data_IF_708342213538
#
_entry.id   IF_708342213538
#
_cell.length_a   1.000
_cell.length_b   1.000
_cell.length_c   1.000
_cell.angle_alpha   90.00
_cell.angle_beta   90.00
_cell.angle_gamma   90.00
#
_symmetry.space_group_name_H-M   'P 1'
#
loop_
_entity.id
_entity.type
_entity.pdbx_description
1 polymer ?
#
# COMPACT_ATOMS: atom_id res chain seq x y z
N UNK A 1 -14.27 6.23 -62.18
CA UNK A 1 -12.53 6.39 -62.39
C UNK A 1 -11.88 5.70 -61.20
N UNK A 2 -11.97 4.49 -61.11
CA UNK A 2 -10.40 4.07 -61.53
C UNK A 2 -9.59 3.70 -60.04
N UNK A 3 -9.52 2.94 -59.54
CA UNK A 3 -8.44 2.36 -59.13
C UNK A 3 -7.23 2.97 -57.79
N UNK A 4 -6.19 2.46 -57.32
CA UNK A 4 -6.05 1.48 -57.67
C UNK A 4 -5.97 0.76 -56.09
N UNK A 5 -6.00 -0.47 -55.09
CA UNK A 5 -5.54 -1.26 -54.00
C UNK A 5 -4.04 -1.87 -54.67
N UNK A 6 -2.49 -1.67 -53.84
CA UNK A 6 -1.65 -2.12 -54.16
C UNK A 6 -1.19 -2.96 -52.58
N UNK A 7 -1.56 -4.38 -53.09
CA UNK A 7 -1.00 -5.85 -52.10
C UNK A 7 0.24 -6.06 -52.67
N UNK A 8 1.40 -6.61 -51.87
CA UNK A 8 2.18 -7.59 -52.00
C UNK A 8 3.02 -7.98 -50.77
N UNK A 9 3.45 -8.98 -50.77
CA UNK A 9 3.54 -10.45 -50.87
C UNK A 9 4.05 -10.89 -49.39
N UNK A 10 3.58 -12.27 -49.24
CA UNK A 10 4.10 -13.15 -48.26
C UNK A 10 4.96 -13.90 -48.39
N UNK A 11 5.97 -14.33 -48.06
CA UNK A 11 7.31 -14.89 -48.07
C UNK A 11 7.27 -15.71 -47.21
N UNK A 12 6.90 -17.09 -47.24
CA UNK A 12 7.53 -18.09 -46.91
C UNK A 12 8.93 -18.33 -46.19
N UNK A 13 9.28 -19.05 -45.62
CA UNK A 13 10.61 -19.58 -45.53
C UNK A 13 10.66 -20.67 -43.94
N UNK A 14 10.32 -21.93 -44.61
CA UNK A 14 10.68 -23.10 -43.63
C UNK A 14 11.79 -23.10 -43.67
N UNK A 15 12.88 -23.26 -42.55
CA UNK A 15 13.79 -24.36 -41.74
C UNK A 15 13.74 -24.77 -40.84
N UNK A 16 13.39 -26.24 -41.04
CA UNK A 16 13.66 -27.41 -39.99
C UNK A 16 14.92 -27.53 -39.81
N UNK A 17 15.84 -27.55 -38.30
CA UNK A 17 16.80 -27.81 -38.09
C UNK A 17 16.62 -29.06 -37.04
N UNK A 18 16.49 -30.23 -37.59
CA UNK A 18 17.30 -31.52 -36.97
C UNK A 18 18.52 -31.24 -35.89
N UNK A 19 18.22 -31.40 -34.01
CA UNK A 19 19.34 -32.18 -34.00
C UNK A 19 19.17 -32.95 -32.81
N UNK A 20 19.56 -34.27 -33.37
CA UNK A 20 19.10 -35.72 -32.76
C UNK A 20 20.90 -35.80 -31.90
N UNK A 21 20.78 -36.85 -30.25
CA UNK A 21 21.86 -37.43 -30.02
C UNK A 21 21.78 -36.12 -28.63
N UNK A 22 22.29 -36.48 -27.59
CA UNK A 22 22.55 -37.59 -26.82
C UNK A 22 22.80 -38.03 -25.06
N UNK A 23 21.45 -39.63 -25.35
CA UNK A 23 21.45 -39.85 -23.98
C UNK A 23 22.89 -40.17 -23.07
N UNK A 24 22.83 -40.05 -22.25
CA UNK A 24 23.98 -40.77 -21.00
C UNK A 24 23.35 -41.14 -19.57
N UNK A 25 22.73 -42.20 -19.18
CA UNK A 25 22.92 -42.77 -18.17
C UNK A 25 24.05 -42.82 -17.77
N UNK A 26 23.88 -42.56 -16.31
CA UNK A 26 25.42 -43.13 -15.60
C UNK A 26 24.47 -43.05 -14.09
N UNK A 27 24.37 -44.60 -14.00
CA UNK A 27 23.70 -45.13 -12.94
C UNK A 27 25.16 -46.09 -12.05
N UNK A 28 25.42 -45.91 -11.02
CA UNK A 28 26.33 -46.85 -10.13
C UNK A 28 25.74 -46.55 -8.59
N UNK A 29 24.88 -46.77 -7.75
CA UNK A 29 24.91 -47.87 -7.04
C UNK A 29 26.25 -48.10 -6.13
N UNK A 30 26.54 -48.13 -4.58
CA UNK A 30 25.52 -48.47 -3.95
C UNK A 30 26.54 -48.84 -2.58
N UNK A 31 25.93 -48.23 -1.20
CA UNK A 31 26.76 -49.19 -0.30
C UNK A 31 26.32 -48.24 1.57
N UNK A 32 25.68 -48.87 2.25
CA UNK A 32 25.13 -48.48 3.56
C UNK A 32 26.22 -48.82 4.55
N UNK A 33 26.27 -48.09 5.68
CA UNK A 33 26.21 -48.05 7.02
C UNK A 33 25.01 -47.68 8.01
N UNK A 34 24.54 -47.82 8.34
CA UNK A 34 23.84 -48.96 9.17
C UNK A 34 24.92 -48.64 10.53
N UNK A 35 24.79 -47.26 11.49
CA UNK A 35 24.84 -47.74 13.24
C UNK A 35 23.92 -47.36 13.70
N UNK A 36 23.06 -48.12 14.56
CA UNK A 36 22.44 -48.04 15.55
C UNK A 36 23.86 -47.76 16.65
N UNK A 37 23.65 -46.45 17.49
CA UNK A 37 24.27 -46.68 18.95
C UNK A 37 23.57 -46.10 19.86
N UNK A 38 23.43 -46.58 20.87
CA UNK A 38 22.45 -46.84 21.83
C UNK A 38 23.01 -45.97 23.36
N UNK A 39 21.89 -45.61 24.50
CA UNK A 39 22.16 -44.85 25.39
C UNK A 39 22.46 -43.27 25.56
N UNK A 40 21.10 -43.21 26.70
CA UNK A 40 21.48 -42.06 27.81
C UNK A 40 22.56 -41.06 28.10
N UNK A 41 22.17 -40.00 28.02
CA UNK A 41 22.72 -39.68 29.30
C UNK A 41 22.29 -38.02 29.29
N UNK A 42 21.03 -37.69 30.23
CA UNK A 42 20.46 -36.23 30.49
C UNK A 42 21.16 -35.30 31.21
N UNK A 43 22.07 -34.17 31.13
CA UNK A 43 21.03 -33.29 31.76
C UNK A 43 20.72 -32.37 31.20
N UNK A 44 20.20 -31.73 32.59
CA UNK A 44 19.43 -30.66 32.68
C UNK A 44 20.02 -29.53 33.59
N UNK A 45 19.70 -28.23 33.15
CA UNK A 45 20.29 -27.14 33.47
C UNK A 45 21.01 -26.20 32.15
N UNK A 46 20.38 -25.13 32.18
CA UNK A 46 21.72 -24.08 31.55
C UNK A 46 21.14 -22.73 31.09
N UNK A 47 19.77 -21.92 31.81
CA UNK A 47 19.55 -20.61 31.76
C UNK A 47 21.01 -19.83 31.77
N UNK A 48 21.41 -18.85 30.64
CA UNK A 48 22.03 -17.83 30.81
C UNK A 48 22.39 -16.94 32.27
N UNK A 49 22.95 -17.08 32.88
CA UNK A 49 22.77 -15.95 34.01
C UNK A 49 23.70 -15.00 33.07
N UNK A 50 22.89 -13.34 33.85
CA UNK A 50 23.63 -12.29 33.94
C UNK A 50 23.95 -11.41 35.50
N UNK A 51 25.38 -11.53 35.25
CA UNK A 51 25.86 -10.72 36.88
C UNK A 51 25.24 -10.14 37.70
N UNK A 52 25.00 -9.75 38.86
CA UNK A 52 24.09 -9.20 40.21
C UNK A 52 25.78 -8.16 40.24
N UNK A 53 25.88 -7.15 40.55
CA UNK A 53 26.74 -5.79 40.87
C UNK A 53 26.15 -4.65 41.03
N UNK A 54 25.92 -4.44 42.12
CA UNK A 54 25.04 -3.03 42.79
C UNK A 54 26.21 -1.98 42.74
N UNK A 55 25.34 -0.32 42.56
CA UNK A 55 26.11 0.74 42.84
C UNK A 55 25.64 2.02 42.55
N UNK A 56 24.85 2.40 43.45
CA UNK A 56 24.16 4.08 43.15
C UNK A 56 23.43 4.67 41.98
N UNK A 57 22.26 5.25 42.37
CA UNK A 57 21.64 6.54 42.82
C UNK A 57 21.92 7.37 41.24
N UNK A 58 20.68 7.80 40.65
CA UNK A 58 20.99 8.92 40.14
C UNK A 58 19.56 9.18 39.21
N UNK A 59 18.80 10.13 39.15
CA UNK A 59 17.80 10.88 38.45
C UNK A 59 16.94 10.10 37.31
N UNK A 60 15.36 10.85 37.85
CA UNK A 60 15.11 10.67 37.28
C UNK A 60 13.90 9.95 35.95
N UNK A 61 13.14 9.26 36.36
CA UNK A 61 12.09 8.91 34.76
C UNK A 61 11.45 9.68 34.92
N UNK A 62 11.10 9.67 33.13
CA UNK A 62 9.74 10.20 32.34
C UNK A 62 9.52 9.17 31.91
N UNK A 63 7.66 9.06 32.03
CA UNK A 63 6.78 8.38 31.58
C UNK A 63 5.60 8.90 31.75
N UNK A 64 4.81 9.70 30.98
CA UNK A 64 3.28 9.39 30.68
C UNK A 64 2.68 10.57 29.81
N UNK A 65 2.43 10.49 28.77
CA UNK A 65 1.13 11.01 27.66
C UNK A 65 0.15 11.87 28.15
N UNK A 66 0.12 12.91 27.64
CA UNK A 66 -1.84 13.42 27.08
C UNK A 66 -2.19 14.11 27.98
N UNK A 67 -2.07 15.43 27.70
CA UNK A 67 -3.08 15.99 27.65
C UNK A 67 -2.95 17.72 27.27
N UNK A 68 -3.80 18.36 26.12
CA UNK A 68 -4.17 20.05 25.84
C UNK A 68 -3.00 20.82 26.74
N UNK A 69 -1.91 21.63 26.51
CA UNK A 69 -0.78 22.13 27.19
C UNK A 69 -1.45 23.82 26.47
N UNK A 70 -2.55 24.25 27.23
CA UNK A 70 -2.66 25.44 27.41
C UNK A 70 -1.06 26.59 27.89
N UNK A 71 -0.39 26.75 27.05
CA UNK A 71 0.61 27.49 27.91
C UNK A 71 0.17 28.85 28.08
N UNK A 72 -0.09 28.50 30.12
CA UNK A 72 -0.07 29.45 31.06
C UNK A 72 0.75 30.57 30.36
N UNK A 73 0.58 31.87 30.52
CA UNK A 73 1.39 32.86 30.55
C UNK A 73 2.50 33.24 32.00
N UNK A 74 3.75 32.71 32.20
CA UNK A 74 4.67 32.88 33.21
C UNK A 74 4.69 34.54 33.92
N UNK A 75 3.98 34.70 35.11
CA UNK A 75 4.05 35.81 35.83
C UNK A 75 5.84 35.91 36.22
N UNK A 76 6.41 36.33 35.51
CA UNK A 76 7.64 37.38 35.72
C UNK A 76 7.24 38.21 37.00
N UNK A 77 7.03 37.74 38.47
CA UNK A 77 7.13 38.47 39.42
C UNK A 77 7.92 39.49 40.09
N UNK A 78 8.27 40.65 38.88
CA UNK A 78 9.75 41.37 39.13
C UNK A 78 9.32 42.06 40.75
N UNK A 79 10.22 42.20 41.27
CA UNK A 79 10.24 42.70 42.39
C UNK A 79 9.60 44.17 42.34
N UNK A 80 8.60 44.30 43.28
CA UNK A 80 7.75 46.40 42.60
C UNK A 80 8.51 46.51 44.19
N UNK A 81 9.77 47.56 44.06
CA UNK A 81 9.99 48.64 44.78
C UNK A 81 9.02 49.19 45.61
N UNK A 82 8.48 50.11 46.69
CA UNK A 82 7.62 50.91 47.21
C UNK A 82 7.88 51.95 46.68
N UNK A 83 6.80 52.62 45.85
CA UNK A 83 6.64 53.80 45.63
C UNK A 83 6.73 54.80 46.66
N UNK A 84 6.87 56.04 46.57
CA UNK A 84 6.44 56.76 47.62
C UNK A 84 5.49 57.69 47.82
N UNK A 85 4.80 57.55 48.50
CA UNK A 85 3.35 58.51 48.17
C UNK A 85 3.57 59.62 47.82
N UNK A 86 3.15 60.36 46.71
CA UNK A 86 3.05 62.05 46.04
C UNK A 86 2.94 61.50 44.71
N UNK A 87 3.70 61.01 43.72
CA UNK A 87 3.94 60.82 42.51
C UNK A 87 2.39 60.92 41.82
N UNK A 88 2.47 61.60 40.59
CA UNK A 88 1.54 62.07 40.07
C UNK A 88 0.60 60.43 39.30
N UNK A 89 -0.30 59.72 39.44
CA UNK A 89 -0.19 58.41 38.72
C UNK A 89 -0.54 58.77 37.24
N UNK A 90 0.74 58.47 36.59
CA UNK A 90 0.70 58.42 34.61
C UNK A 90 -0.35 57.45 34.36
N UNK A 91 -1.47 57.43 34.09
CA UNK A 91 -2.47 56.18 33.70
C UNK A 91 -2.18 56.50 31.81
N UNK A 92 -1.23 56.19 31.80
CA UNK A 92 -0.44 55.97 30.60
C UNK A 92 0.44 54.80 29.58
N UNK A 93 0.27 54.16 30.59
CA UNK A 93 0.90 52.62 29.89
C UNK A 93 0.15 52.31 28.63
N UNK A 94 1.05 52.21 27.56
CA UNK A 94 0.14 51.65 26.67
C UNK A 94 0.83 50.35 26.12
N UNK A 95 -0.60 49.63 26.11
CA UNK A 95 -0.41 48.13 25.96
C UNK A 95 0.04 47.80 24.71
N UNK A 96 1.33 47.78 24.08
CA UNK A 96 1.52 47.35 23.22
C UNK A 96 1.14 46.13 22.67
N UNK A 97 -0.35 46.06 22.43
CA UNK A 97 -0.39 44.36 21.92
C UNK A 97 -0.24 44.35 20.57
N UNK A 98 1.00 43.81 20.86
CA UNK A 98 1.94 42.40 20.09
C UNK A 98 0.53 41.23 20.02
N UNK A 99 -0.30 41.80 19.13
CA UNK A 99 -1.33 40.52 18.63
C UNK A 99 -0.28 39.41 18.09
N UNK A 100 0.14 38.73 18.22
CA UNK A 100 1.33 37.75 17.48
C UNK A 100 0.00 37.39 16.40
N UNK A 101 0.55 37.97 14.79
CA UNK A 101 0.28 38.37 13.67
C UNK A 101 0.91 35.97 13.18
N UNK A 102 -0.15 35.48 13.89
CA UNK A 102 0.09 33.94 13.32
C UNK A 102 -1.22 33.55 13.05
N UNK A 103 -1.91 34.46 12.38
CA UNK A 103 -3.63 33.64 11.90
C UNK A 103 -4.56 35.13 11.34
N UNK A 104 -3.83 36.26 10.75
CA UNK A 104 -4.07 37.04 9.92
C UNK A 104 -4.58 36.84 8.39
N UNK A 105 -5.61 36.34 7.82
CA UNK A 105 -5.82 36.65 6.45
C UNK A 105 -6.75 35.60 6.43
N UNK A 106 -7.49 35.10 4.99
CA UNK A 106 -8.31 33.98 4.32
C UNK A 106 -7.72 32.62 4.25
N UNK A 107 -8.17 31.33 5.02
CA UNK A 107 -8.09 30.39 4.68
C UNK A 107 -8.86 29.62 4.29
N UNK A 108 -8.17 29.30 2.93
CA UNK A 108 -9.01 28.39 2.30
C UNK A 108 -8.42 26.83 1.75
N UNK A 109 -9.05 25.76 1.77
CA UNK A 109 -8.98 24.67 1.05
C UNK A 109 -9.39 25.12 -0.48
N UNK A 110 -8.31 24.46 -1.57
CA UNK A 110 -8.86 24.47 -2.78
C UNK A 110 -8.35 22.80 -3.21
N UNK A 111 -9.41 22.71 -3.96
CA UNK A 111 -9.19 21.03 -4.85
C UNK A 111 -9.17 21.19 -5.95
N UNK A 112 -7.99 20.35 -6.51
CA UNK A 112 -8.05 19.95 -8.36
C UNK A 112 -8.66 18.92 -8.47
N UNK A 113 -9.18 17.96 -9.28
CA UNK A 113 -9.82 17.09 -10.04
C UNK A 113 -9.34 16.64 -11.66
N UNK A 114 -9.26 15.86 -11.44
CA UNK A 114 -9.22 15.35 -13.29
C UNK A 114 -9.91 13.60 -13.12
N UNK A 115 -11.15 13.51 -14.50
CA UNK A 115 -11.53 12.51 -14.42
C UNK A 115 -10.74 12.05 -15.93
N UNK A 116 -10.43 10.90 -15.33
CA UNK A 116 -9.29 10.25 -17.05
C UNK A 116 -10.09 8.76 -17.07
N UNK A 117 -9.72 8.06 -18.12
CA UNK A 117 -10.22 6.78 -18.11
C UNK A 117 -9.17 6.22 -18.21
N UNK A 118 -9.61 4.98 -16.81
CA UNK A 118 -8.21 4.07 -16.68
C UNK A 118 -7.08 3.61 -18.32
N UNK A 119 -5.87 3.36 -18.34
CA UNK A 119 -5.37 2.71 -18.95
C UNK A 119 -4.67 1.27 -18.47
N UNK A 120 -4.88 1.32 -16.96
CA UNK A 120 -4.00 -0.24 -17.09
C UNK A 120 -5.10 -0.49 -15.67
N UNK A 121 -5.18 -1.86 -15.38
CA UNK A 121 -5.31 -2.57 -14.28
C UNK A 121 -4.18 -3.09 -13.65
N UNK A 122 -4.47 -3.16 -12.14
CA UNK A 122 -3.60 -3.47 -11.15
C UNK A 122 -4.17 -4.72 -10.56
N UNK A 123 -3.73 -6.41 -11.42
CA UNK A 123 -4.22 -7.47 -10.06
C UNK A 123 -3.48 -7.95 -9.17
N UNK A 124 -4.23 -7.88 -8.27
CA UNK A 124 -3.29 -9.20 -7.00
C UNK A 124 -3.77 -10.33 -7.22
N UNK A 125 -2.97 -11.34 -7.92
CA UNK A 125 -3.00 -12.44 -7.82
C UNK A 125 -1.87 -13.34 -7.04
N UNK A 126 -2.53 -14.23 -5.87
CA UNK A 126 -1.55 -15.03 -5.13
C UNK A 126 -2.17 -16.55 -5.25
N UNK A 127 -1.17 -17.44 -4.87
CA UNK A 127 -1.36 -18.77 -4.50
C UNK A 127 -1.46 -18.77 -2.84
N UNK A 128 -1.90 -19.89 -2.48
CA UNK A 128 -1.52 -20.18 -0.98
C UNK A 128 -2.04 -21.81 -0.95
N UNK A 129 -0.84 -22.29 -0.25
CA UNK A 129 -0.90 -24.09 -0.09
C UNK A 129 -0.79 -24.66 1.26
N UNK A 130 -1.50 -25.41 1.66
CA UNK A 130 -1.88 -25.85 3.26
C UNK A 130 -1.03 -27.24 3.31
N UNK A 131 0.39 -27.50 3.76
CA UNK A 131 0.68 -29.08 3.84
C UNK A 131 0.68 -29.17 5.23
N UNK A 132 1.43 -30.21 5.75
CA UNK A 132 1.52 -30.63 6.92
C UNK A 132 3.31 -30.03 7.14
N UNK A 133 3.98 -30.34 6.42
CA UNK A 133 5.43 -29.83 6.22
C UNK A 133 5.36 -28.43 5.91
N UNK A 134 6.50 -27.39 5.81
CA UNK A 134 6.96 -26.16 5.66
C UNK A 134 7.60 -26.90 3.67
N UNK A 135 8.07 -27.98 3.81
CA UNK A 135 8.33 -27.96 2.23
C UNK A 135 7.84 -28.31 1.44
N UNK A 136 6.71 -29.23 1.95
CA UNK A 136 5.70 -29.87 0.71
C UNK A 136 4.83 -28.53 0.32
N UNK A 137 4.58 -27.36 1.43
CA UNK A 137 3.52 -26.38 1.40
C UNK A 137 4.40 -25.31 -0.03
N UNK A 138 5.56 -25.01 0.68
CA UNK A 138 6.27 -24.44 -0.16
C UNK A 138 6.47 -24.60 -1.73
N UNK A 139 6.94 -26.37 -1.65
CA UNK A 139 6.95 -26.45 -3.59
C UNK A 139 5.47 -26.52 -4.10
N UNK A 140 4.59 -26.74 -3.33
CA UNK A 140 3.29 -26.87 -4.05
C UNK A 140 2.68 -25.49 -4.57
N UNK A 141 3.35 -24.44 -3.68
CA UNK A 141 2.91 -22.67 -3.83
C UNK A 141 3.89 -22.66 -5.21
N UNK A 142 5.10 -23.20 -4.61
CA UNK A 142 5.98 -22.40 -6.41
C UNK A 142 5.67 -22.88 -7.36
N UNK A 143 5.42 -24.35 -7.62
CA UNK A 143 4.70 -24.79 -8.63
C UNK A 143 3.43 -24.06 -9.38
N UNK A 144 2.81 -23.61 -8.63
CA UNK A 144 1.26 -23.52 -8.69
C UNK A 144 1.79 -21.57 -9.13
N UNK A 145 2.51 -20.66 -8.10
CA UNK A 145 2.65 -19.29 -8.84
C UNK A 145 3.51 -19.68 -10.23
N UNK A 146 4.65 -20.78 -10.58
CA UNK A 146 4.80 -20.23 -11.78
C UNK A 146 4.17 -20.89 -13.00
N UNK A 147 3.34 -22.13 -12.46
CA UNK A 147 2.33 -22.22 -13.83
C UNK A 147 1.40 -21.18 -14.19
N UNK A 148 1.12 -20.30 -12.64
CA UNK A 148 -0.06 -18.87 -13.03
C UNK A 148 0.91 -18.03 -13.96
N UNK A 149 2.26 -17.92 -13.31
CA UNK A 149 3.19 -16.91 -14.10
C UNK A 149 3.16 -17.17 -15.85
N UNK A 150 3.62 -18.24 -16.11
CA UNK A 150 3.10 -18.45 -17.31
C UNK A 150 1.92 -18.50 -17.90
N UNK A 151 0.95 -19.07 -17.24
CA UNK A 151 -0.26 -18.73 -18.37
C UNK A 151 -0.50 -17.52 -18.57
N UNK A 152 -0.02 -16.36 -17.19
CA UNK A 152 -0.62 -15.20 -17.31
C UNK A 152 0.78 -14.34 -18.67
N UNK A 153 2.19 -14.83 -18.69
CA UNK A 153 2.69 -14.28 -19.34
C UNK A 153 2.33 -14.82 -20.99
N UNK A 154 1.85 -15.90 -21.64
CA UNK A 154 1.08 -16.53 -22.52
C UNK A 154 0.41 -15.21 -22.53
N UNK A 155 -0.88 -15.27 -22.15
CA UNK A 155 -1.53 -14.00 -22.29
C UNK A 155 -1.24 -12.14 -22.45
N UNK A 156 0.28 -12.13 -22.67
CA UNK A 156 0.66 -10.90 -23.45
C UNK A 156 1.13 -10.01 -22.04
N UNK A 157 1.13 -10.60 -20.89
CA UNK A 157 1.89 -9.65 -19.70
C UNK A 157 3.18 -9.76 -19.69
N UNK A 158 4.19 -9.02 -19.63
CA UNK A 158 5.20 -8.52 -19.53
C UNK A 158 5.89 -9.07 -18.54
N UNK A 159 7.10 -9.59 -18.51
CA UNK A 159 7.83 -10.53 -16.39
C UNK A 159 8.12 -8.93 -15.89
N UNK A 160 8.20 -7.83 -16.33
CA UNK A 160 8.02 -6.49 -16.12
C UNK A 160 7.38 -5.86 -15.19
N UNK A 161 5.85 -6.22 -15.82
CA UNK A 161 4.25 -6.14 -14.48
C UNK A 161 4.26 -6.99 -14.13
N UNK A 162 4.79 -8.29 -13.49
CA UNK A 162 4.56 -8.97 -12.13
C UNK A 162 5.47 -8.64 -11.33
N UNK A 163 5.33 -8.27 -10.22
CA UNK A 163 6.11 -8.08 -9.07
C UNK A 163 5.71 -8.73 -7.81
N UNK A 164 6.13 -9.69 -7.42
CA UNK A 164 6.20 -10.29 -5.93
C UNK A 164 5.89 -8.96 -4.98
N UNK A 165 4.51 -9.22 -4.26
CA UNK A 165 4.73 -8.09 -3.21
C UNK A 165 4.15 -8.53 -1.97
N UNK A 166 4.32 -10.43 -1.86
CA UNK A 166 4.31 -11.08 -0.54
C UNK A 166 4.84 -11.93 -0.60
N UNK A 167 5.46 -12.71 0.82
CA UNK A 167 6.03 -14.21 0.34
C UNK A 167 5.77 -14.57 1.86
N UNK A 168 5.24 -15.91 2.39
CA UNK A 168 4.94 -15.94 3.72
C UNK A 168 4.47 -16.89 4.43
N UNK A 169 5.20 -17.35 5.48
CA UNK A 169 5.13 -19.11 5.86
C UNK A 169 4.26 -18.80 6.94
N UNK A 170 3.30 -19.62 7.46
CA UNK A 170 2.74 -19.58 8.79
C UNK A 170 2.28 -20.59 9.45
N UNK A 171 2.65 -21.05 10.77
CA UNK A 171 2.28 -22.58 11.32
C UNK A 171 0.84 -21.99 11.38
N UNK A 172 -0.02 -23.96 10.77
CA UNK A 172 -1.56 -23.89 11.51
C UNK A 172 -1.50 -24.04 12.98
N UNK A 173 -2.37 -23.68 13.63
CA UNK A 173 -2.09 -24.34 14.89
C UNK A 173 -3.81 -24.51 15.39
N UNK A 174 -3.98 -25.63 16.35
CA UNK A 174 -4.99 -26.03 16.62
C UNK A 174 -4.48 -26.12 18.56
N UNK A 175 -5.77 -25.74 18.98
CA UNK A 175 -5.90 -25.85 20.51
C UNK A 175 -6.40 -26.66 21.00
N UNK A 176 -5.74 -27.80 21.44
CA UNK A 176 -6.37 -29.08 22.44
C UNK A 176 -6.54 -29.18 23.41
N UNK A 177 -7.31 -29.63 24.00
CA UNK A 177 -7.75 -30.16 25.49
C UNK A 177 -6.88 -31.05 26.09
N UNK A 178 -6.16 -30.84 26.72
CA UNK A 178 -4.86 -31.96 27.15
C UNK A 178 -5.26 -31.89 28.95
N UNK A 179 -5.51 -33.01 29.61
CA UNK A 179 -5.68 -33.71 31.16
C UNK A 179 -4.18 -34.22 31.30
N UNK A 180 -3.77 -33.75 32.07
CA UNK A 180 -2.17 -34.20 32.81
C UNK A 180 -2.03 -34.13 34.54
N UNK A 181 -1.06 -34.10 34.96
CA UNK A 181 -0.83 -33.88 36.22
C UNK A 181 -1.12 -32.53 36.75
N UNK A 182 -0.86 -31.11 35.87
CA UNK A 182 -1.43 -30.05 36.07
C UNK A 182 -2.72 -29.68 35.85
N UNK A 183 -3.57 -31.17 35.60
CA UNK A 183 -4.99 -30.34 35.21
C UNK A 183 -5.22 -30.67 33.95
N UNK A 184 -7.04 -30.33 34.05
CA UNK A 184 -7.35 -29.77 32.41
C UNK A 184 -6.99 -28.08 32.22
N UNK A 185 -6.29 -28.16 31.22
CA UNK A 185 -5.57 -26.93 30.42
C UNK A 185 -5.69 -27.56 28.77
N UNK A 186 -5.71 -26.00 28.03
CA UNK A 186 -5.65 -26.13 26.52
C UNK A 186 -3.91 -25.93 26.03
N UNK A 187 -3.76 -26.41 24.96
CA UNK A 187 -2.14 -26.53 24.43
C UNK A 187 -2.22 -26.03 23.25
N UNK A 188 -1.52 -25.13 22.61
CA UNK A 188 -1.51 -25.08 20.90
C UNK A 188 -0.69 -26.28 20.68
N UNK A 189 -1.12 -27.12 19.09
CA UNK A 189 -0.67 -27.73 18.22
C UNK A 189 -0.35 -27.49 17.24
N UNK A 190 0.60 -27.41 16.92
CA UNK A 190 0.59 -27.34 14.99
C UNK A 190 0.27 -28.58 14.24
N UNK A 191 -0.48 -28.10 13.43
CA UNK A 191 -1.08 -29.43 12.45
C UNK A 191 -0.85 -29.19 10.83
N UNK A 192 0.10 -28.19 10.81
CA UNK A 192 0.21 -27.90 9.30
C UNK A 192 1.25 -26.58 9.01
N UNK A 193 1.79 -26.11 7.65
CA UNK A 193 2.01 -24.66 7.62
C UNK A 193 0.97 -24.04 6.24
N UNK A 194 0.87 -23.21 6.24
CA UNK A 194 0.24 -22.27 5.04
C UNK A 194 1.40 -21.62 4.74
N UNK A 195 1.44 -21.73 3.49
CA UNK A 195 2.51 -20.76 2.44
C UNK A 195 1.63 -20.13 1.54
N UNK A 196 1.54 -18.58 1.65
CA UNK A 196 1.73 -17.81 0.72
C UNK A 196 2.19 -16.79 -0.64
N UNK A 197 2.16 -16.69 -1.29
CA UNK A 197 2.86 -16.28 -2.18
C UNK A 197 1.94 -15.23 -3.36
N UNK A 198 1.95 -13.91 -3.41
CA UNK A 198 1.63 -12.65 -4.46
C UNK A 198 2.15 -11.98 -5.10
N UNK A 199 1.77 -11.77 -6.20
CA UNK A 199 2.22 -10.76 -7.26
C UNK A 199 1.18 -9.73 -7.46
N UNK A 200 1.58 -8.43 -7.61
CA UNK A 200 0.79 -7.44 -8.39
C UNK A 200 0.93 -7.81 -9.73
N UNK A 201 0.00 -8.01 -10.87
CA UNK A 201 0.19 -7.85 -12.20
C UNK A 201 -0.28 -6.71 -12.82
N UNK A 202 0.68 -6.14 -13.47
CA UNK A 202 0.07 -5.08 -14.32
C UNK A 202 -0.35 -5.23 -15.92
N UNK A 203 -1.95 -5.06 -16.00
CA UNK A 203 -1.96 -5.47 -16.89
C UNK A 203 -2.61 -4.35 -17.95
N UNK A 204 -1.89 -4.22 -19.01
CA UNK A 204 -1.68 -2.49 -19.84
C UNK A 204 -2.68 -2.60 -20.97
N UNK A 205 -3.00 -3.77 -21.27
CA UNK A 205 -4.37 -3.71 -22.44
C UNK A 205 -5.61 -4.53 -21.19
N UNK A 206 -6.43 -3.53 -20.96
CA UNK A 206 -7.88 -3.94 -19.79
C UNK A 206 -8.51 -4.81 -20.46
N UNK A 207 -8.59 -4.95 -22.05
CA UNK A 207 -9.65 -5.79 -23.16
C UNK A 207 -9.17 -6.88 -22.82
N UNK A 208 -8.02 -7.37 -22.18
CA UNK A 208 -7.53 -8.22 -22.30
C UNK A 208 -7.56 -9.17 -21.02
N UNK A 209 -8.00 -8.32 -19.87
CA UNK A 209 -7.81 -8.47 -18.37
C UNK A 209 -8.59 -9.42 -18.01
N UNK A 210 -9.84 -10.06 -18.83
CA UNK A 210 -10.91 -11.28 -18.00
C UNK A 210 -9.96 -12.41 -18.97
N UNK A 211 -9.40 -12.74 -19.97
CA UNK A 211 -8.68 -13.60 -20.51
C UNK A 211 -7.42 -14.13 -19.55
N UNK A 212 -6.92 -12.90 -19.14
CA UNK A 212 -5.82 -13.07 -18.19
C UNK A 212 -6.24 -13.61 -16.64
N UNK A 213 -7.21 -13.21 -16.40
CA UNK A 213 -7.97 -13.71 -14.65
C UNK A 213 -8.50 -15.00 -14.97
N UNK A 214 -8.83 -15.37 -15.95
CA UNK A 214 -9.43 -16.68 -16.07
C UNK A 214 -8.22 -17.78 -16.43
N UNK A 215 -7.27 -17.71 -17.14
CA UNK A 215 -5.92 -18.38 -16.98
C UNK A 215 -5.25 -18.55 -16.40
N UNK A 216 -4.98 -17.08 -15.52
CA UNK A 216 -4.09 -17.48 -14.18
C UNK A 216 -5.16 -17.94 -13.32
N UNK A 217 -6.89 -18.43 -12.89
CA UNK A 217 -7.39 -19.11 -12.17
C UNK A 217 -7.34 -20.29 -12.75
N UNK A 218 -7.66 -20.47 -14.01
CA UNK A 218 -7.23 -21.92 -14.60
C UNK A 218 -5.81 -23.03 -14.28
N UNK A 219 -4.72 -22.21 -14.18
CA UNK A 219 -3.62 -22.44 -13.84
C UNK A 219 -3.31 -22.88 -12.45
N UNK A 220 -3.99 -22.12 -12.01
CA UNK A 220 -3.21 -22.03 -10.37
C UNK A 220 -4.39 -22.82 -9.96
N UNK A 221 -5.44 -23.35 -10.65
CA UNK A 221 -6.46 -24.35 -9.84
C UNK A 221 -7.42 -23.83 -8.54
N UNK A 222 -6.78 -25.14 -7.24
CA UNK A 222 -7.72 -24.38 -6.11
C UNK A 222 -7.06 -23.89 -5.37
N UNK A 223 -5.47 -23.86 -5.49
CA UNK A 223 -4.35 -22.82 -4.62
C UNK A 223 -4.87 -21.36 -4.66
N UNK A 224 -5.48 -21.02 -6.25
CA UNK A 224 -5.51 -19.52 -6.38
C UNK A 224 -6.34 -18.46 -5.12
N UNK A 225 -5.69 -17.40 -5.31
CA UNK A 225 -6.27 -16.19 -4.80
C UNK A 225 -6.12 -15.40 -5.53
N UNK A 226 -7.44 -14.49 -6.08
CA UNK A 226 -7.41 -13.47 -6.79
C UNK A 226 -7.94 -12.45 -5.76
N UNK A 227 -7.18 -11.64 -5.29
CA UNK A 227 -7.15 -10.96 -4.05
C UNK A 227 -7.85 -9.57 -4.41
N UNK A 228 -7.73 -9.24 -5.46
CA UNK A 228 -8.07 -7.43 -5.99
C UNK A 228 -7.73 -7.16 -7.57
N UNK A 229 -8.96 -6.30 -8.18
CA UNK A 229 -8.36 -5.64 -9.65
C UNK A 229 -8.78 -4.29 -9.14
N UNK A 230 -8.08 -3.35 -9.45
CA UNK A 230 -8.25 -2.00 -9.08
C UNK A 230 -7.44 -1.21 -11.16
N UNK A 231 -8.54 -0.39 -11.36
CA UNK A 231 -8.26 0.57 -12.08
C UNK A 231 -7.25 1.28 -12.03
N UNK A 232 -6.43 1.88 -12.84
CA UNK A 232 -6.01 3.03 -12.87
C UNK A 232 -4.72 3.50 -13.72
N UNK A 233 -4.35 5.34 -13.94
CA UNK A 233 -3.37 5.35 -14.47
C UNK A 233 -2.03 4.48 -14.35
N UNK A 234 -1.30 4.42 -15.68
CA UNK A 234 -0.23 3.88 -15.78
C UNK A 234 1.00 5.29 -15.42
N UNK A 235 0.90 6.40 -16.12
CA UNK A 235 1.49 7.60 -16.03
C UNK A 235 0.72 8.78 -15.31
N UNK A 236 0.09 8.58 -14.11
CA UNK A 236 -0.25 9.71 -13.14
C UNK A 236 0.97 10.94 -13.21
N UNK A 237 1.80 10.96 -12.93
CA UNK A 237 2.56 11.90 -13.46
C UNK A 237 2.81 13.30 -14.23
N UNK A 238 1.54 12.89 -15.46
CA UNK A 238 1.89 13.65 -16.54
C UNK A 238 0.58 14.50 -16.09
N UNK A 239 -0.09 14.36 -15.08
CA UNK A 239 -1.56 15.03 -15.30
C UNK A 239 -1.41 15.55 -13.30
N UNK A 240 -0.26 15.57 -12.93
CA UNK A 240 -0.18 16.54 -11.61
C UNK A 240 0.26 18.10 -11.54
N UNK A 241 1.01 18.62 -12.92
CA UNK A 241 0.43 19.66 -12.66
C UNK A 241 -0.51 20.28 -13.10
N UNK A 242 -1.31 19.90 -14.17
CA UNK A 242 -2.74 20.64 -14.54
C UNK A 242 -3.67 20.05 -13.26
N UNK A 243 -3.52 19.35 -12.61
CA UNK A 243 -4.34 19.03 -10.97
C UNK A 243 -3.76 20.04 -9.92
N UNK A 244 -2.77 20.24 -10.28
CA UNK A 244 -2.19 21.47 -8.98
C UNK A 244 -3.06 22.84 -9.30
N UNK A 245 -2.77 22.99 -10.62
CA UNK A 245 -3.30 24.25 -11.18
C UNK A 245 -4.25 24.69 -10.84
N UNK A 246 -5.29 23.70 -11.01
CA UNK A 246 -6.59 23.39 -10.79
C UNK A 246 -7.41 23.71 -9.28
N UNK A 247 -6.07 22.83 -8.53
CA UNK A 247 -6.46 23.31 -6.83
C UNK A 247 -5.89 24.45 -6.54
N UNK A 248 -4.88 25.36 -6.76
CA UNK A 248 -4.58 26.86 -6.80
C UNK A 248 -5.81 27.72 -6.85
N UNK A 249 -6.42 27.69 -8.50
CA UNK A 249 -7.62 28.16 -8.89
C UNK A 249 -8.46 28.62 -8.20
N UNK A 250 -8.47 27.31 -8.08
CA UNK A 250 -9.98 26.83 -6.63
C UNK A 250 -10.03 27.90 -5.43
N UNK A 251 -9.13 27.21 -4.64
CA UNK A 251 -8.34 27.63 -3.75
C UNK A 251 -8.52 29.62 -3.92
N UNK A 252 -7.85 30.34 -5.10
CA UNK A 252 -7.74 31.50 -5.28
C UNK A 252 -9.27 32.31 -5.55
N UNK A 253 -10.19 31.39 -5.87
CA UNK A 253 -11.46 31.63 -6.28
C UNK A 253 -12.64 31.48 -5.26
N UNK A 254 -12.32 30.59 -4.05
CA UNK A 254 -12.90 30.81 -3.22
C UNK A 254 -12.31 31.97 -1.56
N UNK A 255 -11.86 32.46 -1.95
CA UNK A 255 -10.92 33.56 -1.05
C UNK A 255 -11.53 34.72 -1.17
N UNK A 256 -11.91 35.04 -2.74
CA UNK A 256 -11.95 36.05 -3.68
C UNK A 256 -13.42 36.23 -3.21
N UNK A 257 -14.52 35.28 -2.94
CA UNK A 257 -15.79 34.83 -2.54
C UNK A 257 -16.38 35.20 -1.47
N UNK A 258 -15.09 34.73 -0.34
CA UNK A 258 -14.99 35.33 0.36
C UNK A 258 -14.85 36.67 1.10
N UNK A 259 -13.85 36.99 0.58
CA UNK A 259 -13.05 38.48 0.73
C UNK A 259 -14.66 39.66 0.03
N UNK A 260 -15.05 39.13 -1.14
CA UNK A 260 -16.20 40.08 -1.28
C UNK A 260 -17.30 39.96 -0.30
N UNK A 261 -17.91 38.98 -0.25
CA UNK A 261 -19.20 38.36 1.08
C UNK A 261 -18.34 39.62 2.77
N UNK A 262 -17.95 39.55 2.35
CA UNK A 262 -17.06 40.38 3.85
C UNK A 262 -16.83 41.53 3.81
N UNK A 263 -16.83 42.07 2.79
CA UNK A 263 -16.39 43.92 2.04
C UNK A 263 -14.92 44.12 2.38
N UNK A 264 -13.94 43.15 2.21
CA UNK A 264 -12.48 43.72 2.26
C UNK A 264 -11.95 43.39 1.04
N UNK A 265 -10.64 43.75 0.76
CA UNK A 265 -9.77 43.50 -0.67
C UNK A 265 -9.01 42.35 -0.45
N UNK A 266 -9.10 41.10 -1.07
CA UNK A 266 -8.36 40.64 -1.66
C UNK A 266 -6.75 40.52 -1.69
N UNK A 267 -6.10 40.38 -0.52
CA UNK A 267 -4.41 40.61 -0.65
C UNK A 267 -3.86 39.25 -1.25
N UNK A 268 -2.14 39.87 -1.36
CA UNK A 268 -1.34 38.36 -2.04
C UNK A 268 -1.47 37.49 -1.25
N UNK A 269 -0.97 35.82 -1.98
CA UNK A 269 -0.75 34.89 -1.27
C UNK A 269 -0.03 35.10 -0.02
N UNK A 270 0.08 34.57 0.83
CA UNK A 270 1.03 34.36 2.25
C UNK A 270 1.39 33.15 2.54
N UNK A 271 0.72 31.80 2.04
CA UNK A 271 1.08 30.99 2.68
C UNK A 271 0.23 29.91 1.53
N UNK A 272 0.89 28.90 0.92
CA UNK A 272 0.13 27.72 0.44
C UNK A 272 1.22 26.30 0.71
N UNK A 273 0.55 25.08 1.16
CA UNK A 273 0.99 24.12 1.36
C UNK A 273 0.00 22.75 0.55
N UNK A 274 0.75 22.17 0.21
CA UNK A 274 -0.09 20.76 -0.68
C UNK A 274 0.13 20.03 0.67
N UNK A 275 -1.74 19.31 1.15
CA UNK A 275 -1.83 18.61 1.92
C UNK A 275 -1.54 16.99 1.76
N UNK A 276 -2.26 17.00 0.69
CA UNK A 276 -2.39 15.54 0.07
C UNK A 276 -2.56 15.38 -1.73
N UNK A 277 -1.72 14.48 -2.14
CA UNK A 277 -2.10 13.77 -3.55
C UNK A 277 -2.65 12.37 -3.12
N UNK A 278 -4.15 12.69 -3.98
CA UNK A 278 -4.85 10.92 -3.68
C UNK A 278 -4.00 10.39 -4.52
N UNK A 279 -3.70 8.97 -4.13
CA UNK A 279 -4.17 7.87 -4.73
C UNK A 279 -5.21 7.60 -5.94
N UNK A 280 -4.60 7.35 -7.43
CA UNK A 280 -6.30 7.49 -8.11
C UNK A 280 -6.96 6.14 -7.55
N UNK A 281 -7.98 6.19 -7.60
CA UNK A 281 -9.65 5.85 -7.48
C UNK A 281 -9.92 5.31 -8.42
N UNK A 282 -10.50 4.09 -8.75
CA UNK A 282 -11.25 4.00 -9.51
C UNK A 282 -13.08 3.82 -9.12
N UNK A 283 -13.60 4.63 -9.90
CA UNK A 283 -14.92 5.14 -9.91
C UNK A 283 -15.76 3.75 -10.72
N UNK A 284 -16.32 2.61 -10.39
CA UNK A 284 -16.86 1.72 -10.92
C UNK A 284 -18.11 2.12 -11.72
N UNK A 285 -17.98 1.94 -12.90
CA UNK A 285 -19.40 1.82 -14.33
C UNK A 285 -20.49 0.93 -13.41
N UNK A 286 -21.23 1.87 -13.57
CA UNK A 286 -22.77 1.65 -12.91
C UNK A 286 -23.41 0.77 -14.03
N UNK A 287 -23.18 -0.53 -13.51
CA UNK A 287 -23.36 -2.14 -14.59
C UNK A 287 -25.14 -1.58 -15.22
N UNK A 288 -24.73 -1.88 -16.47
CA UNK A 288 -26.07 -1.76 -17.40
C UNK A 288 -25.87 -3.44 -17.63
N UNK A 289 -26.87 -4.24 -16.47
CA UNK A 289 -27.27 -5.77 -16.76
C UNK A 289 -27.92 -5.45 -18.18
N UNK A 290 -27.04 -6.47 -19.28
CA UNK A 290 -27.54 -7.35 -20.19
C UNK A 290 -27.18 -8.44 -20.06
N UNK A 291 -28.33 -9.50 -19.48
CA UNK A 291 -27.66 -10.96 -19.69
C UNK A 291 -27.76 -11.50 -21.15
N UNK A 292 -26.90 -12.69 -20.74
CA UNK A 292 -27.41 -13.56 -21.83
C UNK A 292 -26.69 -14.52 -21.64
N UNK A 293 -27.19 -16.33 -21.26
CA UNK A 293 -26.65 -17.52 -20.92
C UNK A 293 -26.12 -18.31 -22.03
N UNK A 294 -24.96 -18.65 -21.82
CA UNK A 294 -24.76 -19.96 -22.42
C UNK A 294 -23.99 -20.84 -21.53
N UNK A 295 -23.71 -22.59 -21.21
CA UNK A 295 -23.54 -23.04 -20.59
C UNK A 295 -21.83 -23.37 -20.38
N UNK A 296 -21.10 -22.57 -20.77
CA UNK A 296 -19.59 -22.41 -20.90
C UNK A 296 -19.10 -21.75 -19.56
N UNK A 297 -17.85 -21.46 -19.03
CA UNK A 297 -17.61 -21.18 -17.93
C UNK A 297 -17.65 -19.61 -18.56
N UNK A 298 -18.43 -18.64 -18.06
CA UNK A 298 -18.61 -16.83 -18.64
C UNK A 298 -17.60 -16.25 -18.34
N UNK A 299 -16.98 -15.69 -18.86
CA UNK A 299 -15.93 -15.08 -18.87
C UNK A 299 -16.04 -13.99 -17.67
N UNK A 300 -15.27 -14.10 -16.71
CA UNK A 300 -15.71 -12.55 -15.63
C UNK A 300 -16.03 -11.21 -15.91
N UNK A 301 -16.71 -11.04 -16.42
CA UNK A 301 -17.51 -9.38 -16.65
C UNK A 301 -16.79 -8.33 -15.99
N UNK A 302 -15.43 -8.12 -16.47
CA UNK A 302 -14.93 -6.64 -15.91
C UNK A 302 -14.67 -5.52 -16.55
N UNK A 303 -15.15 -4.60 -15.70
CA UNK A 303 -15.37 -3.29 -16.58
C UNK A 303 -14.67 -2.21 -15.73
N UNK A 304 -13.54 -1.49 -16.51
CA UNK A 304 -12.98 -0.09 -16.53
C UNK A 304 -14.03 1.28 -16.37
N UNK A 305 -13.96 1.80 -15.58
CA UNK A 305 -14.67 3.08 -15.22
C UNK A 305 -13.60 4.21 -15.04
N UNK A 306 -13.85 5.43 -15.06
CA UNK A 306 -12.84 6.41 -14.89
C UNK A 306 -12.29 6.84 -13.92
N UNK A 307 -11.18 7.03 -13.96
CA UNK A 307 -10.49 6.97 -12.25
C UNK A 307 -9.78 8.55 -12.60
N UNK A 308 -10.44 8.89 -10.75
CA UNK A 308 -10.34 10.12 -10.52
C UNK A 308 -9.14 10.59 -9.52
N UNK A 309 -8.18 11.29 -10.63
CA UNK A 309 -6.95 12.04 -9.65
C UNK A 309 -7.55 13.25 -9.09
N UNK A 310 -6.66 13.43 -7.49
CA UNK A 310 -7.57 14.57 -6.83
C UNK A 310 -5.93 15.13 -6.23
N UNK A 311 -5.99 16.42 -5.87
CA UNK A 311 -4.70 17.28 -5.32
C UNK A 311 -5.55 18.27 -4.42
N UNK A 312 -5.30 18.53 -3.43
CA UNK A 312 -5.59 18.98 -2.27
C UNK A 312 -4.50 20.43 -1.76
N UNK A 313 -4.99 21.59 -1.92
CA UNK A 313 -4.28 22.45 -1.16
C UNK A 313 -4.79 23.42 -0.07
N UNK A 314 -3.97 23.90 0.81
CA UNK A 314 -4.30 24.91 1.81
C UNK A 314 -3.29 26.21 1.45
N UNK A 315 -4.36 27.01 1.49
CA UNK A 315 -3.98 28.13 1.18
C UNK A 315 -4.28 29.69 2.26
N UNK A 316 -4.07 30.45 2.45
CA UNK A 316 -3.45 31.58 2.98
C UNK A 316 -3.57 33.07 2.60
N UNK A 317 -4.75 33.80 2.00
CA UNK A 317 -4.41 34.86 1.55
C UNK A 317 -4.51 36.19 2.36
N UNK A 318 -3.69 37.20 2.25
CA UNK A 318 -3.46 38.53 3.27
C UNK A 318 -4.87 39.25 2.91
N UNK A 319 -5.72 40.01 3.51
CA UNK A 319 -6.36 40.87 3.66
C UNK A 319 -6.49 42.30 3.26
N UNK A 320 -6.86 43.07 2.00
CA UNK A 320 -6.10 44.10 1.64
C UNK A 320 -7.19 45.23 2.36
N UNK A 321 -6.59 46.15 3.00
CA UNK A 321 -7.27 47.45 3.43
C UNK A 321 -7.88 48.14 2.70
#
# INVERSE_FOLDING_TARGET
>A
MSNVKIRKPATWLLVAALAVFSLAAVACADTAADEKVTNEDTPAIGAPSGVVGNVSSGGSQGTSSGSNQVIAAGYNSAAIAPIPIGAPVGYGQAFNSAIGTTNSGIWVTGQGTIEIPADVAQVSIGVESRETTVSAARQNAADAMESVMDAIKDNGVSEDDIVTTNFNIYPQTIWVEVSDSLGRHSEPRITGYTVSNTVQVTVRDIDNLSPVVDTAASAGGDLIRINSIQFTVDDSSAYGEVIRQHAAADALAKADVYARAMGVTLGPLVYLTEISSSVPMAYGARMAEMAAMDGAFKSTPISSGDVNLSVTVQAVFAIGG
#
